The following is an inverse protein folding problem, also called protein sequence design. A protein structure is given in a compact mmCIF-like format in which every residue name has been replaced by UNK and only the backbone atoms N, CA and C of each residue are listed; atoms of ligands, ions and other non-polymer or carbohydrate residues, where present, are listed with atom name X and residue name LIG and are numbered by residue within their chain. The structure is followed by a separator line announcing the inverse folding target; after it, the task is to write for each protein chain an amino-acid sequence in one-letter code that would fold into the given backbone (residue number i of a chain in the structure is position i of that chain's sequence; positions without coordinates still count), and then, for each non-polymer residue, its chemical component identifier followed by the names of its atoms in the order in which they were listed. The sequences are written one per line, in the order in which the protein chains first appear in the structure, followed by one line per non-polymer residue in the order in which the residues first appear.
data_IF_865031545462
#
_entry.id   IF_865031545462
#
_cell.length_a   1.000
_cell.length_b   1.000
_cell.length_c   1.000
_cell.angle_alpha   90.00
_cell.angle_beta   90.00
_cell.angle_gamma   90.00
#
_symmetry.space_group_name_H-M   'P 1'
#
loop_
_entity.id
_entity.type
_entity.pdbx_description
1 polymer ?
#
# COMPACT_ATOMS: atom_id res chain seq x y z
N UNK A 1 11.10 -3.28 43.64
CA UNK A 1 10.19 -1.57 44.28
C UNK A 1 9.20 -1.56 43.16
N UNK A 2 8.30 -1.65 43.30
CA UNK A 2 7.06 -0.85 42.35
C UNK A 2 6.91 0.30 42.74
N UNK A 3 7.32 1.38 41.85
CA UNK A 3 6.29 2.59 42.21
C UNK A 3 5.55 2.82 40.68
N UNK A 4 4.07 2.42 40.95
CA UNK A 4 2.49 3.18 40.51
C UNK A 4 2.64 4.99 40.66
N UNK A 5 2.67 5.47 39.57
CA UNK A 5 2.29 6.47 39.43
C UNK A 5 0.90 6.84 38.61
N UNK A 6 -0.23 6.82 38.93
CA UNK A 6 -1.69 7.18 38.06
C UNK A 6 -1.99 8.56 38.37
N UNK A 7 -1.85 8.83 37.20
CA UNK A 7 -2.58 10.41 37.08
C UNK A 7 -3.34 10.22 36.49
N UNK A 8 -4.69 10.17 37.07
CA UNK A 8 -6.25 10.87 36.43
C UNK A 8 -6.14 12.34 35.89
N UNK A 9 -6.71 12.40 34.97
CA UNK A 9 -7.14 13.48 34.29
C UNK A 9 -8.16 13.32 33.67
N UNK A 10 -9.47 14.59 34.57
CA UNK A 10 -10.49 14.61 34.35
C UNK A 10 -11.01 15.79 33.41
N UNK A 11 -11.46 15.62 32.19
CA UNK A 11 -12.06 17.02 31.35
C UNK A 11 -13.16 16.80 31.13
N UNK A 12 -14.19 17.67 32.19
CA UNK A 12 -15.65 17.62 32.15
C UNK A 12 -15.73 19.08 30.84
N UNK A 13 -16.37 18.87 29.84
CA UNK A 13 -16.75 19.63 29.06
C UNK A 13 -18.21 19.99 28.74
N UNK A 14 -19.25 20.94 29.20
CA UNK A 14 -20.09 21.10 28.93
C UNK A 14 -20.31 22.05 27.92
N UNK A 15 -21.57 22.12 27.36
CA UNK A 15 -21.64 23.38 26.38
C UNK A 15 -23.23 23.15 25.76
N UNK A 16 -24.35 23.48 26.39
CA UNK A 16 -25.48 23.85 25.67
C UNK A 16 -25.82 24.72 24.52
N UNK A 17 -26.77 24.47 23.73
CA UNK A 17 -27.32 25.60 22.49
C UNK A 17 -27.32 24.89 21.46
N UNK A 18 -28.93 24.87 20.43
CA UNK A 18 -29.86 25.46 20.73
C UNK A 18 -30.27 25.89 19.18
N UNK A 19 -31.48 25.82 19.05
CA UNK A 19 -32.20 26.58 18.18
C UNK A 19 -32.16 25.73 16.89
N UNK A 20 -32.93 25.15 16.03
CA UNK A 20 -34.60 26.02 15.77
C UNK A 20 -35.02 26.44 14.23
N UNK A 21 -35.22 25.73 13.44
CA UNK A 21 -35.66 26.54 11.79
C UNK A 21 -36.38 25.36 11.19
N UNK A 22 -37.39 25.56 11.53
CA UNK A 22 -38.53 24.92 10.72
C UNK A 22 -38.77 25.79 9.36
N UNK A 23 -39.08 25.35 8.16
CA UNK A 23 -39.62 25.75 6.86
C UNK A 23 -39.51 25.00 5.43
N UNK A 24 -40.03 24.04 5.08
CA UNK A 24 -41.44 24.22 4.57
C UNK A 24 -41.52 24.53 3.02
N UNK A 25 -40.80 23.79 1.81
CA UNK A 25 -42.00 23.77 0.62
C UNK A 25 -41.29 22.65 0.06
N UNK A 26 -42.04 21.98 -0.38
CA UNK A 26 -42.50 20.85 -1.28
C UNK A 26 -42.58 21.24 -2.66
N UNK A 27 -41.76 20.69 -3.53
CA UNK A 27 -42.21 21.19 -5.30
C UNK A 27 -43.13 19.91 -5.52
N UNK A 28 -44.09 19.72 -6.42
CA UNK A 28 -45.01 19.10 -7.12
C UNK A 28 -44.51 17.75 -7.59
N UNK A 29 -45.12 16.65 -8.04
CA UNK A 29 -45.48 15.40 -8.13
C UNK A 29 -45.58 15.74 -9.86
N UNK A 30 -44.46 15.92 -10.48
CA UNK A 30 -44.26 15.33 -11.98
C UNK A 30 -44.06 13.95 -12.42
N UNK A 31 -45.50 13.43 -12.25
CA UNK A 31 -46.32 12.07 -13.41
C UNK A 31 -45.18 12.41 -14.72
N UNK A 32 -44.11 11.55 -14.63
CA UNK A 32 -43.74 10.90 -15.95
C UNK A 32 -43.84 9.71 -16.03
N UNK A 33 -45.24 8.84 -17.05
CA UNK A 33 -45.45 8.02 -17.69
C UNK A 33 -43.75 7.17 -18.27
N UNK A 34 -43.62 6.02 -17.65
CA UNK A 34 -42.02 5.07 -18.06
C UNK A 34 -42.48 3.88 -19.38
N UNK A 35 -42.07 5.18 -20.40
CA UNK A 35 -41.70 4.40 -22.34
C UNK A 35 -41.35 2.90 -21.54
N UNK A 36 -42.50 2.00 -22.41
CA UNK A 36 -42.22 0.41 -22.48
C UNK A 36 -40.59 0.41 -22.83
N UNK A 37 -39.90 -0.83 -21.66
CA UNK A 37 -38.82 -1.05 -22.34
C UNK A 37 -38.77 -1.89 -23.42
N UNK A 38 -38.11 -1.87 -23.85
CA UNK A 38 -37.72 -3.25 -25.35
C UNK A 38 -36.66 -4.32 -24.08
N UNK A 39 -37.58 -5.50 -24.59
CA UNK A 39 -37.19 -6.75 -24.44
C UNK A 39 -35.50 -7.06 -24.37
N UNK A 40 -35.17 -7.28 -23.08
CA UNK A 40 -33.63 -8.03 -23.44
C UNK A 40 -33.91 -8.99 -23.69
N UNK A 41 -33.05 -9.76 -24.95
CA UNK A 41 -32.59 -10.65 -25.22
C UNK A 41 -32.28 -11.87 -24.03
N UNK A 42 -32.51 -13.05 -23.29
CA UNK A 42 -32.29 -13.65 -22.04
C UNK A 42 -30.63 -14.51 -22.57
N UNK A 43 -29.88 -13.39 -22.38
CA UNK A 43 -28.62 -14.10 -21.80
C UNK A 43 -27.97 -14.76 -20.89
N UNK A 44 -27.78 -16.24 -21.17
CA UNK A 44 -27.74 -17.24 -20.32
C UNK A 44 -25.99 -17.26 -19.58
N UNK A 45 -26.44 -17.08 -18.21
CA UNK A 45 -25.45 -16.85 -17.23
C UNK A 45 -24.09 -18.00 -17.07
N UNK A 46 -24.40 -18.92 -17.75
CA UNK A 46 -23.01 -19.95 -18.09
C UNK A 46 -21.98 -19.48 -18.21
N UNK A 47 -21.88 -18.46 -18.63
CA UNK A 47 -20.46 -18.17 -19.17
C UNK A 47 -19.53 -17.23 -18.62
N UNK A 48 -19.77 -16.48 -17.63
CA UNK A 48 -19.34 -16.00 -16.32
C UNK A 48 -18.51 -16.32 -15.64
N UNK A 49 -19.18 -17.67 -15.04
CA UNK A 49 -19.11 -18.43 -13.89
C UNK A 49 -17.24 -19.50 -14.04
N UNK A 50 -17.16 -19.77 -15.49
CA UNK A 50 -16.37 -20.55 -15.81
C UNK A 50 -14.96 -19.97 -15.86
N UNK A 51 -14.85 -17.99 -16.24
CA UNK A 51 -13.75 -17.33 -16.24
C UNK A 51 -13.15 -17.18 -15.01
N UNK A 52 -14.32 -16.95 -13.92
CA UNK A 52 -13.66 -17.00 -12.10
C UNK A 52 -12.68 -18.20 -11.78
N UNK A 53 -13.26 -19.46 -12.32
CA UNK A 53 -12.90 -20.89 -11.29
C UNK A 53 -11.16 -20.69 -11.98
N UNK A 54 -11.28 -20.57 -13.15
CA UNK A 54 -10.07 -20.39 -14.07
C UNK A 54 -8.88 -19.64 -13.61
N UNK A 55 -9.87 -18.40 -13.36
CA UNK A 55 -8.73 -17.29 -12.38
C UNK A 55 -8.30 -17.60 -11.41
N UNK A 56 -9.01 -18.54 -10.29
CA UNK A 56 -8.70 -18.45 -9.16
C UNK A 56 -7.73 -19.51 -8.78
N UNK A 57 -8.01 -20.71 -9.94
CA UNK A 57 -6.83 -21.33 -9.83
C UNK A 57 -5.46 -21.09 -10.63
N UNK A 58 -5.55 -19.99 -11.20
CA UNK A 58 -3.77 -19.52 -11.99
C UNK A 58 -3.87 -19.06 -10.28
N UNK A 59 -4.53 -17.66 -9.85
CA UNK A 59 -3.73 -17.03 -8.98
C UNK A 59 -3.74 -18.03 -7.51
N UNK A 60 -3.76 -19.02 -7.22
CA UNK A 60 -4.03 -19.82 -6.25
C UNK A 60 -2.56 -20.35 -6.17
N UNK A 61 -2.21 -20.84 -8.25
CA UNK A 61 -0.96 -21.72 -8.82
C UNK A 61 0.03 -20.87 -8.27
N UNK A 62 -0.05 -19.42 -8.57
CA UNK A 62 1.17 -18.24 -8.17
C UNK A 62 1.26 -18.67 -6.59
N UNK A 63 0.34 -18.63 -5.93
CA UNK A 63 0.55 -18.56 -4.33
C UNK A 63 1.34 -19.78 -3.91
N UNK A 64 1.11 -20.62 -4.39
CA UNK A 64 1.83 -21.80 -4.08
C UNK A 64 3.54 -22.22 -4.38
N UNK A 65 3.58 -21.36 -6.07
CA UNK A 65 4.86 -21.87 -6.22
C UNK A 65 5.64 -20.92 -5.93
N UNK A 66 5.22 -19.72 -5.72
CA UNK A 66 6.43 -18.53 -5.14
C UNK A 66 7.30 -17.64 -6.54
N UNK A 67 6.90 -17.63 -7.35
CA UNK A 67 7.85 -17.46 -8.62
C UNK A 67 7.72 -16.67 -9.38
N UNK A 68 6.00 -16.00 -9.30
CA UNK A 68 6.16 -14.86 -9.99
C UNK A 68 4.82 -13.92 -9.28
N UNK A 69 5.45 -13.03 -8.41
CA UNK A 69 4.37 -12.45 -7.26
C UNK A 69 3.88 -11.44 -8.27
N UNK A 70 4.21 -10.51 -9.18
CA UNK A 70 3.53 -9.55 -9.97
C UNK A 70 3.15 -10.11 -11.26
N UNK A 71 1.79 -9.32 -11.68
CA UNK A 71 1.38 -9.39 -13.26
C UNK A 71 2.91 -8.82 -14.35
N UNK A 72 3.12 -9.85 -15.72
CA UNK A 72 3.33 -8.74 -16.76
C UNK A 72 3.18 -6.76 -16.70
N UNK A 73 3.92 -6.39 -16.92
CA UNK A 73 3.80 -4.85 -16.99
C UNK A 73 4.10 -4.02 -15.38
N UNK A 74 3.17 -4.92 -14.20
CA UNK A 74 3.63 -4.07 -13.01
C UNK A 74 5.20 -3.42 -12.74
N UNK A 75 4.87 -2.22 -12.52
CA UNK A 75 6.62 -1.59 -11.97
C UNK A 75 7.18 -2.28 -10.75
N UNK A 76 8.12 -3.14 -11.40
CA UNK A 76 9.21 -3.74 -9.78
C UNK A 76 10.75 -3.22 -10.37
N UNK A 77 11.01 -2.75 -9.23
CA UNK A 77 12.44 -1.90 -9.21
C UNK A 77 13.10 -3.16 -9.18
N UNK A 78 13.91 -3.37 -10.65
CA UNK A 78 14.87 -4.32 -11.14
C UNK A 78 15.98 -4.31 -10.24
N UNK A 79 16.51 -5.42 -9.70
CA UNK A 79 18.26 -5.73 -9.04
C UNK A 79 18.75 -5.82 -9.92
N UNK A 80 19.78 -4.41 -9.28
CA UNK A 80 20.60 -4.38 -9.86
C UNK A 80 22.01 -5.05 -10.13
N UNK A 81 22.17 -5.23 -11.51
CA UNK A 81 23.35 -6.42 -12.10
C UNK A 81 24.33 -6.75 -11.47
N UNK A 82 25.14 -5.61 -10.63
CA UNK A 82 26.15 -5.42 -9.96
C UNK A 82 25.72 -6.12 -8.71
N UNK A 83 24.76 -6.40 -7.72
CA UNK A 83 24.73 -6.95 -6.90
C UNK A 83 24.64 -8.09 -6.49
N UNK A 84 25.47 -9.00 -6.16
CA UNK A 84 25.32 -10.31 -6.06
C UNK A 84 25.10 -11.02 -4.70
N UNK A 85 24.99 -10.48 -3.42
CA UNK A 85 24.81 -10.77 -1.93
C UNK A 85 23.13 -10.28 -1.80
N UNK A 86 23.42 -10.05 -0.37
CA UNK A 86 22.01 -9.52 0.24
C UNK A 86 21.71 -7.99 -0.33
N UNK A 87 20.60 -7.42 -1.00
CA UNK A 87 20.01 -6.41 -0.97
C UNK A 87 18.79 -6.04 -0.09
N UNK A 88 19.15 -5.07 0.34
CA UNK A 88 17.58 -4.33 1.01
C UNK A 88 17.55 -2.91 1.29
N UNK A 89 16.58 -2.77 0.60
CA UNK A 89 16.23 -1.29 0.13
C UNK A 89 15.18 -1.18 1.40
N UNK A 90 15.04 0.01 1.66
CA UNK A 90 14.01 0.40 2.91
C UNK A 90 14.18 1.98 2.80
N UNK A 91 12.59 2.73 2.46
CA UNK A 91 12.30 4.17 3.05
C UNK A 91 12.94 4.45 4.26
N UNK A 92 13.62 5.16 5.02
CA UNK A 92 14.24 5.80 6.12
C UNK A 92 12.69 6.83 6.82
N UNK A 93 11.89 5.87 8.05
CA UNK A 93 10.79 6.48 8.73
C UNK A 93 11.09 7.29 9.79
N UNK A 94 10.57 7.72 10.31
CA UNK A 94 10.17 8.80 11.36
C UNK A 94 10.78 8.20 12.48
N UNK A 95 10.50 6.63 12.84
CA UNK A 95 11.11 5.73 13.92
C UNK A 95 12.47 5.44 13.79
N UNK A 96 13.02 5.39 12.77
CA UNK A 96 14.44 5.28 12.53
C UNK A 96 15.32 6.35 12.82
N UNK A 97 14.92 7.52 13.38
CA UNK A 97 15.92 8.44 14.07
C UNK A 97 15.27 8.77 15.28
N UNK A 98 13.86 8.47 15.53
CA UNK A 98 12.96 8.82 16.54
C UNK A 98 13.73 8.17 17.96
N UNK A 99 13.65 9.29 18.91
CA UNK A 99 13.88 8.76 20.46
C UNK A 99 12.97 8.70 21.10
N UNK A 100 12.85 7.79 22.34
CA UNK A 100 12.05 8.09 23.64
C UNK A 100 10.54 7.91 22.90
N UNK A 101 9.50 8.96 23.91
CA UNK A 101 8.19 8.88 23.37
C UNK A 101 7.73 9.38 22.11
N UNK A 102 8.55 9.72 21.12
CA UNK A 102 8.17 10.11 19.91
C UNK A 102 8.40 9.27 18.79
N UNK A 103 8.42 8.01 19.39
CA UNK A 103 8.74 6.83 18.35
C UNK A 103 7.11 5.73 18.31
N UNK A 104 6.36 6.50 19.77
CA UNK A 104 4.92 6.30 19.84
C UNK A 104 3.91 6.81 18.72
N UNK A 105 3.99 7.64 18.36
CA UNK A 105 3.23 7.30 17.05
C UNK A 105 3.13 7.38 15.85
N UNK A 106 2.36 8.21 15.40
CA UNK A 106 2.47 7.25 13.98
C UNK A 106 3.29 6.94 12.77
N UNK A 107 3.51 5.74 12.54
CA UNK A 107 4.88 5.60 11.38
C UNK A 107 4.52 6.15 9.95
N UNK A 108 5.88 7.08 9.43
CA UNK A 108 5.76 7.16 8.41
C UNK A 108 7.10 7.57 7.45
N UNK A 109 7.34 7.07 6.28
CA UNK A 109 8.16 7.85 5.58
C UNK A 109 8.86 8.68 5.67
N UNK A 110 9.87 9.20 5.78
CA UNK A 110 10.20 10.53 5.93
C UNK A 110 10.66 11.42 4.18
N UNK A 111 10.03 12.72 4.45
CA UNK A 111 10.74 13.37 3.09
C UNK A 111 11.96 14.41 3.03
N UNK A 112 12.63 15.00 2.33
CA UNK A 112 13.52 15.95 2.48
C UNK A 112 14.12 16.47 0.69
N UNK A 113 14.07 17.59 0.57
CA UNK A 113 14.70 18.11 -0.15
C UNK A 113 16.44 18.56 0.37
N UNK A 114 16.56 18.32 0.97
CA UNK A 114 18.35 18.53 1.45
C UNK A 114 18.53 17.15 1.48
N UNK A 115 19.98 17.23 0.71
CA UNK A 115 20.28 15.83 0.59
C UNK A 115 21.48 15.81 2.16
N UNK A 116 21.96 16.75 2.51
CA UNK A 116 22.34 16.82 3.90
C UNK A 116 21.96 16.34 5.03
N UNK A 117 21.08 16.51 4.70
CA UNK A 117 19.45 15.91 5.72
C UNK A 117 19.68 14.02 5.76
N UNK A 118 19.41 14.35 4.63
CA UNK A 118 18.97 12.60 4.25
C UNK A 118 20.59 11.89 4.49
N UNK A 119 21.57 12.25 4.22
CA UNK A 119 22.51 11.78 4.69
C UNK A 119 22.76 11.41 5.79
N UNK A 120 22.26 12.28 6.83
CA UNK A 120 22.49 12.27 8.13
C UNK A 120 21.41 11.54 8.98
N UNK A 121 20.11 11.34 8.43
CA UNK A 121 19.49 10.11 8.67
C UNK A 121 19.78 9.13 8.57
N UNK A 122 20.60 8.55 7.36
CA UNK A 122 20.64 7.40 7.21
C UNK A 122 22.27 7.15 8.12
N UNK A 123 23.11 7.66 8.69
CA UNK A 123 24.20 7.64 9.18
C UNK A 123 23.73 7.74 10.40
N UNK A 124 22.59 8.13 11.58
CA UNK A 124 21.73 7.97 12.55
C UNK A 124 21.29 6.41 12.55
N UNK A 125 20.76 6.03 11.56
CA UNK A 125 20.19 4.71 11.54
C UNK A 125 21.12 3.46 10.87
N UNK A 126 22.66 4.19 10.27
CA UNK A 126 23.75 3.22 10.23
C UNK A 126 24.49 2.72 11.22
N UNK A 127 24.02 3.47 12.61
CA UNK A 127 24.86 3.26 14.00
C UNK A 127 23.86 2.39 14.70
N UNK A 128 22.79 2.80 14.49
CA UNK A 128 21.62 1.82 15.52
C UNK A 128 21.34 0.43 15.12
N UNK A 129 21.98 0.07 13.86
CA UNK A 129 21.56 -1.43 13.39
C UNK A 129 22.20 -2.48 13.82
N UNK A 130 23.07 -2.14 15.24
CA UNK A 130 23.85 -3.53 16.17
C UNK A 130 25.34 -3.49 15.17
N UNK A 131 25.47 -3.17 13.57
CA UNK A 131 26.77 -3.66 12.79
C UNK A 131 26.75 -2.11 12.10
N UNK A 132 27.77 -1.61 12.02
CA UNK A 132 27.91 -0.61 10.92
C UNK A 132 27.89 -0.76 9.86
N UNK A 133 27.24 -0.02 8.54
CA UNK A 133 27.82 -0.13 7.26
C UNK A 133 28.16 0.74 6.80
N UNK A 134 29.22 0.76 6.01
CA UNK A 134 30.39 1.89 5.21
C UNK A 134 29.14 2.44 4.20
N UNK A 135 29.71 3.85 3.95
CA UNK A 135 29.03 4.61 2.96
C UNK A 135 29.79 4.15 1.57
N UNK A 136 29.05 3.85 0.90
CA UNK A 136 29.69 3.50 -0.96
C UNK A 136 29.30 4.59 -1.77
N UNK A 137 28.21 4.71 -1.93
CA UNK A 137 27.38 5.74 -2.49
C UNK A 137 26.74 6.78 -2.27
N UNK A 138 26.25 7.79 -2.66
CA UNK A 138 24.93 8.88 -2.55
C UNK A 138 24.56 9.65 -4.21
N UNK A 139 23.35 8.67 -3.99
CA UNK A 139 22.56 9.17 -5.50
C UNK A 139 21.01 9.94 -5.09
N UNK A 140 20.74 10.46 -5.96
CA UNK A 140 19.47 11.10 -5.57
C UNK A 140 18.93 11.63 -8.06
N UNK A 141 17.48 11.56 -7.56
CA UNK A 141 16.67 11.84 -8.99
C UNK A 141 15.49 13.00 -8.43
N UNK A 142 14.52 12.76 -9.06
CA UNK A 142 13.15 13.72 -8.94
C UNK A 142 12.64 13.40 -7.52
N UNK A 143 12.73 11.96 -7.45
CA UNK A 143 11.84 11.52 -6.99
C UNK A 143 12.21 11.25 -5.37
N UNK A 144 13.01 10.48 -5.38
CA UNK A 144 14.15 10.59 -3.84
C UNK A 144 15.84 10.83 -3.62
N UNK A 145 16.32 10.39 -2.61
CA UNK A 145 17.96 10.24 -2.63
C UNK A 145 18.16 8.93 -1.79
N UNK A 146 18.88 8.06 -2.87
CA UNK A 146 19.31 6.90 -2.09
C UNK A 146 20.68 6.85 -1.93
N UNK A 147 21.02 6.41 -0.06
CA UNK A 147 22.37 6.63 0.29
C UNK A 147 22.74 4.81 0.39
N UNK A 148 23.76 4.19 -0.58
CA UNK A 148 23.69 3.18 -0.36
C UNK A 148 25.03 2.55 0.48
N UNK A 149 25.08 1.47 1.24
CA UNK A 149 25.66 1.33 2.63
C UNK A 149 26.36 -0.08 2.05
N UNK A 150 27.63 -0.47 2.46
CA UNK A 150 27.53 -1.98 2.78
C UNK A 150 28.22 -2.37 3.77
N UNK A 151 27.80 -3.18 4.85
CA UNK A 151 28.13 -3.78 6.39
C UNK A 151 29.22 -4.62 6.32
N UNK A 152 30.31 -4.01 7.09
CA UNK A 152 31.51 -4.49 7.22
C UNK A 152 31.80 -6.15 7.59
N UNK A 153 30.79 -6.61 7.78
CA UNK A 153 30.41 -8.28 8.28
C UNK A 153 30.84 -8.93 6.64
N UNK A 154 29.74 -7.72 5.68
CA UNK A 154 29.37 -8.74 4.85
C UNK A 154 29.65 -7.96 3.56
N UNK A 155 30.68 -7.83 2.29
CA UNK A 155 31.28 -6.82 2.18
C UNK A 155 30.06 -7.05 0.55
N UNK A 156 29.50 -8.59 0.39
CA UNK A 156 28.91 -8.77 -0.56
C UNK A 156 27.18 -7.76 -0.64
N UNK A 157 26.61 -8.42 0.53
CA UNK A 157 25.81 -7.08 0.63
C UNK A 157 25.47 -6.03 0.60
N UNK A 158 24.55 -5.35 0.03
CA UNK A 158 24.21 -4.00 -0.19
C UNK A 158 22.74 -3.30 1.02
N UNK A 159 23.06 -2.47 1.38
CA UNK A 159 21.39 -1.63 1.98
C UNK A 159 21.56 -0.34 1.25
N UNK A 160 20.37 -0.06 0.75
CA UNK A 160 19.83 1.19 0.41
C UNK A 160 18.78 1.84 1.15
N UNK A 161 19.32 2.95 1.58
CA UNK A 161 18.23 3.45 2.59
C UNK A 161 18.01 5.01 1.96
N UNK A 162 16.73 4.88 1.34
CA UNK A 162 15.78 6.12 0.06
C UNK A 162 15.30 7.12 1.47
N UNK A 163 15.35 8.29 0.85
CA UNK A 163 14.13 9.42 1.79
C UNK A 163 13.68 10.25 0.37
N UNK A 164 12.28 9.71 0.12
CA UNK A 164 11.62 10.81 -0.77
C UNK A 164 12.15 12.46 -0.64
N UNK A 165 11.85 12.98 -1.75
CA UNK A 165 12.05 14.45 -1.67
C UNK A 165 10.30 14.86 -1.57
N UNK A 166 10.69 15.61 -0.29
CA UNK A 166 9.42 16.18 -0.11
C UNK A 166 8.72 16.97 -1.36
N UNK A 167 9.33 17.51 -2.82
CA UNK A 167 8.93 17.96 -3.92
C UNK A 167 8.39 16.99 -4.77
N UNK A 168 8.38 15.38 -4.11
CA UNK A 168 7.81 14.58 -5.38
C UNK A 168 6.67 14.29 -3.93
N UNK A 169 6.83 14.01 -2.99
CA UNK A 169 6.05 12.91 -2.32
C UNK A 169 6.49 13.22 -0.43
N UNK A 170 5.17 13.82 0.01
CA UNK A 170 4.96 14.25 1.85
C UNK A 170 4.37 12.94 2.16
N UNK A 171 4.66 12.19 3.14
CA UNK A 171 4.04 10.67 3.73
C UNK A 171 3.95 11.25 5.37
N UNK A 172 4.01 12.63 5.13
CA UNK A 172 3.87 13.33 6.82
C UNK A 172 2.66 12.54 7.99
N UNK A 173 1.83 12.82 6.73
CA UNK A 173 0.41 12.68 7.58
C UNK A 173 -0.30 10.95 7.50
N UNK A 174 0.83 9.98 7.02
CA UNK A 174 0.21 9.11 6.27
C UNK A 174 0.89 8.19 7.71
N UNK A 175 0.25 7.20 8.30
CA UNK A 175 0.27 5.85 9.57
C UNK A 175 0.62 4.85 8.62
N UNK A 176 1.58 4.31 8.14
CA UNK A 176 1.91 2.94 8.02
C UNK A 176 1.47 1.46 8.14
N UNK A 177 1.65 1.97 9.58
CA UNK A 177 0.52 0.82 10.32
C UNK A 177 -0.97 1.12 9.99
N UNK A 178 -1.35 1.38 9.35
CA UNK A 178 -3.15 1.55 9.37
C UNK A 178 -3.56 0.71 7.59
N UNK A 179 -4.40 0.08 7.55
CA UNK A 179 -4.60 -0.22 6.05
C UNK A 179 -5.72 0.79 5.25
N UNK A 180 -6.00 1.86 6.53
CA UNK A 180 -6.99 2.89 5.88
C UNK A 180 -6.82 4.64 6.05
N UNK A 181 -6.93 5.42 5.52
CA UNK A 181 -6.51 6.51 6.21
C UNK A 181 -5.64 7.26 4.68
N UNK A 182 -4.83 8.50 5.37
CA UNK A 182 -3.94 9.06 4.74
C UNK A 182 -3.09 7.92 4.33
N UNK A 183 -2.70 8.67 3.01
CA UNK A 183 -1.44 8.11 2.39
C UNK A 183 -0.08 9.44 1.69
N UNK A 184 -0.39 10.62 2.09
CA UNK A 184 0.61 11.50 2.33
C UNK A 184 0.01 12.29 1.25
N UNK A 185 1.22 13.26 0.56
CA UNK A 185 0.73 14.03 -0.54
C UNK A 185 1.50 14.00 -2.05
N UNK A 186 0.83 13.54 -2.94
CA UNK A 186 1.62 13.64 -3.91
C UNK A 186 2.08 15.31 -4.66
N UNK A 187 3.13 15.34 -4.58
CA UNK A 187 3.73 17.00 -5.05
C UNK A 187 4.32 17.51 -6.49
N UNK A 188 4.44 16.08 -6.82
CA UNK A 188 4.84 16.21 -8.79
C UNK A 188 3.71 16.52 -9.20
N UNK A 189 3.89 17.90 -10.17
CA UNK A 189 3.44 18.46 -11.28
C UNK A 189 3.97 18.15 -13.01
N UNK A 190 2.68 18.21 -14.01
CA UNK A 190 1.44 17.91 -13.46
C UNK A 190 0.94 16.46 -12.95
N UNK A 191 -0.04 16.57 -12.03
CA UNK A 191 -0.65 15.04 -11.74
C UNK A 191 -1.32 14.43 -13.28
N UNK A 192 -0.61 13.59 -13.58
CA UNK A 192 -1.16 12.08 -14.39
C UNK A 192 -1.24 10.53 -13.94
N UNK A 193 -2.14 10.09 -14.12
CA UNK A 193 -2.76 8.49 -14.18
C UNK A 193 -1.33 7.19 -14.38
N UNK A 194 -0.65 7.77 -14.96
CA UNK A 194 0.68 7.22 -15.65
C UNK A 194 1.48 7.47 -14.52
N UNK A 195 1.99 8.40 -13.89
CA UNK A 195 3.18 8.44 -12.43
C UNK A 195 2.31 8.37 -11.18
N UNK A 196 1.03 7.78 -11.50
CA UNK A 196 0.07 8.09 -9.68
C UNK A 196 0.09 6.53 -10.11
N UNK A 197 -0.10 5.62 -11.26
CA UNK A 197 -0.11 4.27 -11.37
C UNK A 197 1.60 3.86 -10.37
N UNK A 198 2.44 4.43 -11.46
CA UNK A 198 3.92 3.93 -11.27
C UNK A 198 3.99 4.48 -9.35
N UNK A 199 3.51 5.40 -9.19
CA UNK A 199 3.57 5.56 -7.38
C UNK A 199 3.28 4.22 -6.24
N UNK A 200 1.61 4.37 -6.93
CA UNK A 200 0.83 2.97 -6.45
C UNK A 200 1.68 2.05 -5.95
N UNK A 201 2.51 1.43 -7.28
CA UNK A 201 3.21 0.44 -7.73
C UNK A 201 4.67 0.21 -7.08
N UNK A 202 5.16 1.42 -6.89
CA UNK A 202 6.48 1.70 -5.97
C UNK A 202 6.04 1.37 -4.61
N UNK A 203 5.01 1.77 -4.03
CA UNK A 203 4.92 2.22 -2.99
C UNK A 203 4.42 0.51 -2.18
N UNK A 204 3.42 -0.25 -3.01
CA UNK A 204 3.40 -1.69 -3.05
C UNK A 204 4.64 -2.08 -2.26
N UNK A 205 5.65 -1.91 -3.23
CA UNK A 205 7.05 -2.85 -2.39
C UNK A 205 7.58 -2.61 -1.38
N UNK A 206 7.06 -1.74 -0.77
CA UNK A 206 7.59 -1.34 0.22
C UNK A 206 6.69 -1.48 1.49
N UNK A 207 5.42 -2.29 1.33
CA UNK A 207 4.96 -2.40 2.17
C UNK A 207 4.49 -4.35 2.66
N UNK A 208 4.29 -4.46 3.98
CA UNK A 208 4.02 -6.07 4.66
C UNK A 208 3.29 -6.72 3.28
N UNK A 209 2.92 -6.36 2.41
CA UNK A 209 1.98 -7.30 1.28
C UNK A 209 2.92 -7.33 0.00
N UNK A 210 4.52 -7.16 0.50
CA UNK A 210 5.15 -7.57 -0.55
C UNK A 210 6.15 -8.79 0.06
N UNK A 211 5.57 -9.28 1.12
CA UNK A 211 5.77 -10.94 1.12
C UNK A 211 5.50 -12.15 0.44
N UNK A 212 6.27 -13.31 0.90
CA UNK A 212 6.10 -14.39 -0.10
C UNK A 212 4.59 -14.92 0.35
N UNK A 213 4.09 -14.18 0.89
CA UNK A 213 2.29 -14.98 0.95
C UNK A 213 1.12 -13.98 0.21
N UNK A 214 1.72 -13.26 -0.67
CA UNK A 214 1.06 -12.06 -1.31
C UNK A 214 1.50 -12.19 -2.82
N UNK A 215 0.52 -12.27 -3.65
CA UNK A 215 1.07 -11.99 -5.16
C UNK A 215 0.14 -10.86 -5.78
N UNK A 216 0.21 -9.89 -6.73
CA UNK A 216 -0.63 -8.84 -7.07
C UNK A 216 -1.18 -10.16 -8.45
N UNK A 217 -2.33 -9.58 -8.44
CA UNK A 217 -3.52 -9.97 -9.44
C UNK A 217 -3.50 -9.84 -10.63
N UNK A 218 -3.60 -8.22 -10.48
CA UNK A 218 -3.80 -7.20 -11.54
C UNK A 218 -3.69 -6.07 -11.13
N UNK A 219 -3.27 -4.75 -11.67
CA UNK A 219 -3.05 -3.23 -11.32
C UNK A 219 -4.15 -2.73 -12.35
N UNK A 220 -4.96 -1.15 -11.44
CA UNK A 220 -5.76 -0.21 -12.67
C UNK A 220 -5.65 0.97 -12.17
N UNK A 221 -5.81 1.15 -13.58
CA UNK A 221 -5.61 3.35 -12.81
C UNK A 221 -7.07 3.56 -13.68
N UNK A 222 -8.32 4.65 -12.86
CA UNK A 222 -8.96 5.22 -13.54
C UNK A 222 -9.16 6.47 -13.30
N UNK A 223 -9.60 7.85 -14.04
CA UNK A 223 -9.53 8.61 -13.83
C UNK A 223 -11.07 9.35 -14.13
N UNK A 224 -11.54 10.25 -12.42
CA UNK A 224 -12.49 11.03 -12.28
C UNK A 224 -12.19 12.13 -12.38
N UNK A 225 -13.62 13.09 -12.50
CA UNK A 225 -13.48 14.45 -12.36
C UNK A 225 -12.63 14.95 -11.22
N UNK A 226 -11.98 15.50 -10.76
CA UNK A 226 -11.34 15.63 -9.67
C UNK A 226 -10.44 14.49 -8.94
N UNK A 227 -10.54 13.69 -9.10
CA UNK A 227 -9.33 12.45 -8.74
C UNK A 227 -9.01 11.13 -9.30
N UNK A 228 -7.89 10.66 -8.93
CA UNK A 228 -6.93 9.88 -9.88
C UNK A 228 -7.12 8.49 -8.76
N UNK A 229 -7.73 7.14 -9.27
CA UNK A 229 -8.22 5.87 -8.55
C UNK A 229 -7.12 5.31 -9.32
N UNK A 230 -6.18 4.89 -8.18
CA UNK A 230 -5.14 3.03 -8.46
C UNK A 230 -5.72 2.09 -7.75
N UNK A 231 -5.85 1.01 -8.02
CA UNK A 231 -6.02 -0.12 -7.13
C UNK A 231 -5.22 -1.24 -7.45
N UNK A 232 -4.74 -1.75 -6.55
CA UNK A 232 -3.61 -3.27 -6.75
C UNK A 232 -4.51 -4.30 -6.33
N UNK A 233 -5.12 -4.95 -7.16
CA UNK A 233 -5.83 -6.48 -6.53
C UNK A 233 -4.61 -7.56 -5.98
N UNK A 234 -4.89 -7.61 -5.06
CA UNK A 234 -3.74 -8.59 -4.06
C UNK A 234 -4.59 -10.04 -4.29
N UNK A 235 -3.57 -11.11 -3.80
CA UNK A 235 -4.14 -12.29 -3.10
C UNK A 235 -3.52 -12.36 -1.86
N UNK A 236 -3.56 -13.40 -1.32
CA UNK A 236 -3.28 -13.65 -0.04
C UNK A 236 -3.59 -15.42 0.72
N UNK A 237 -2.49 -16.26 0.80
CA UNK A 237 -2.84 -17.65 1.17
C UNK A 237 -2.34 -17.67 2.68
N UNK A 238 -3.75 -18.05 3.24
CA UNK A 238 -3.84 -18.26 4.92
C UNK A 238 -3.90 -19.87 4.63
N UNK A 239 -2.96 -20.56 5.30
CA UNK A 239 -2.59 -21.91 5.19
C UNK A 239 -3.75 -22.66 6.46
N UNK A 240 -4.25 -23.33 6.01
CA UNK A 240 -5.63 -24.44 6.37
C UNK A 240 -4.70 -25.53 7.73
N UNK A 241 -5.65 -25.74 8.55
CA UNK A 241 -4.92 -26.80 9.21
C UNK A 241 -4.93 -28.46 8.23
N UNK A 242 -3.37 -29.16 8.67
CA UNK A 242 -3.11 -30.26 7.89
C UNK A 242 -4.08 -31.07 7.62
N UNK A 243 -3.84 -31.20 6.27
CA UNK A 243 -5.09 -31.65 5.27
C UNK A 243 -6.34 -31.01 5.11
N UNK A 244 -6.51 -29.80 5.45
CA UNK A 244 -7.57 -28.86 4.95
C UNK A 244 -7.08 -27.99 4.12
N UNK A 245 -7.88 -27.39 3.22
CA UNK A 245 -8.13 -26.36 2.35
C UNK A 245 -7.17 -25.13 2.75
N UNK A 246 -6.34 -24.99 2.15
CA UNK A 246 -6.05 -23.23 2.61
C UNK A 246 -6.73 -22.29 2.18
N UNK A 247 -7.15 -21.22 2.55
CA UNK A 247 -8.29 -20.20 2.31
C UNK A 247 -7.20 -18.97 1.45
N UNK A 248 -7.38 -18.49 0.20
CA UNK A 248 -7.06 -17.86 -0.57
C UNK A 248 -7.97 -16.55 -0.49
N UNK A 249 -7.50 -15.50 -0.21
CA UNK A 249 -8.40 -13.83 0.55
C UNK A 249 -7.71 -12.92 -0.70
N UNK A 250 -8.72 -12.36 -1.84
CA UNK A 250 -8.91 -11.53 -2.73
C UNK A 250 -8.78 -10.26 -2.21
N UNK A 251 -8.12 -9.59 -2.10
CA UNK A 251 -8.33 -7.66 -1.58
C UNK A 251 -7.73 -7.13 -2.63
N UNK A 252 -8.44 -5.38 -2.83
CA UNK A 252 -8.29 -4.52 -2.93
C UNK A 252 -6.98 -3.60 -2.52
N UNK A 253 -6.42 -3.31 -3.02
CA UNK A 253 -5.46 -1.78 -2.20
C UNK A 253 -5.69 -0.64 -3.00
N UNK A 254 -6.71 0.25 -2.57
CA UNK A 254 -6.74 0.99 -3.31
C UNK A 254 -6.39 2.52 -3.01
N UNK A 255 -5.76 3.81 -3.76
CA UNK A 255 -5.33 4.80 -3.62
C UNK A 255 -6.35 5.60 -4.30
N UNK A 256 -6.60 6.85 -3.75
CA UNK A 256 -7.03 7.55 -4.15
C UNK A 256 -6.79 9.10 -4.00
N UNK A 257 -6.51 9.85 -5.26
CA UNK A 257 -5.53 10.90 -4.72
C UNK A 257 -6.66 12.34 -5.39
N UNK A 258 -6.64 13.27 -4.86
CA UNK A 258 -7.20 14.28 -5.75
C UNK A 258 -6.63 15.50 -6.04
N UNK A 259 -6.87 15.42 -7.62
CA UNK A 259 -5.82 16.23 -8.37
C UNK A 259 -5.76 17.65 -8.67
N UNK A 260 -6.42 18.36 -7.51
CA UNK A 260 -6.28 19.73 -7.04
C UNK A 260 -5.12 19.99 -6.30
N UNK A 261 -4.89 19.19 -4.71
CA UNK A 261 -4.33 19.37 -3.57
C UNK A 261 -2.85 18.17 -4.13
N UNK A 262 -3.26 17.34 -4.50
CA UNK A 262 -2.27 15.97 -4.52
C UNK A 262 -1.94 15.14 -3.20
N UNK A 263 -3.14 15.55 -2.50
CA UNK A 263 -4.02 14.60 -1.42
C UNK A 263 -4.00 13.19 -1.17
N UNK A 264 -3.46 12.15 -1.07
CA UNK A 264 -3.14 10.72 -1.38
C UNK A 264 -4.29 10.26 -0.01
N UNK A 265 -5.57 9.23 -0.05
CA UNK A 265 -5.81 9.05 0.55
C UNK A 265 -6.13 6.95 0.53
N UNK A 266 -5.50 6.20 1.08
CA UNK A 266 -5.73 4.45 0.88
C UNK A 266 -7.18 3.63 1.58
N UNK A 267 -6.92 2.70 0.84
CA UNK A 267 -8.37 1.78 1.19
C UNK A 267 -8.01 0.31 1.30
N UNK A 268 -8.32 -0.53 1.90
CA UNK A 268 -7.56 -2.11 1.48
C UNK A 268 -9.03 -2.71 1.96
N UNK A 269 -9.88 -3.66 1.01
CA UNK A 269 -10.85 -3.84 0.92
C UNK A 269 -10.75 -5.37 0.49
N UNK A 270 -11.39 -6.47 1.31
CA UNK A 270 -11.53 -7.63 0.97
C UNK A 270 -12.47 -8.22 0.18
N UNK A 271 -12.52 -8.35 -1.25
CA UNK A 271 -13.48 -8.62 -2.45
C UNK A 271 -14.00 -9.79 -2.33
N UNK A 272 -13.40 -11.29 -2.17
CA UNK A 272 -13.71 -12.47 -1.80
C UNK A 272 -12.70 -13.07 -1.38
N UNK A 273 -12.80 -14.60 -1.25
CA UNK A 273 -12.48 -15.37 -0.62
C UNK A 273 -12.56 -16.90 -1.60
N UNK A 274 -12.36 -17.64 -1.50
CA UNK A 274 -12.18 -19.08 -2.18
C UNK A 274 -11.23 -19.91 -1.35
N UNK A 275 -11.35 -21.65 -1.37
CA UNK A 275 -9.87 -22.30 -0.95
C UNK A 275 -9.93 -23.10 -1.92
N UNK A 276 -8.35 -23.50 -1.45
CA UNK A 276 -7.41 -24.08 -2.58
C UNK A 276 -6.33 -25.00 -2.10
N UNK A 277 -6.07 -25.88 -2.33
CA UNK A 277 -5.33 -26.68 -1.85
C UNK A 277 -4.44 -27.04 -3.00
N UNK A 278 -2.69 -27.76 -2.34
CA UNK A 278 -2.02 -28.45 -3.46
C UNK A 278 -1.23 -29.82 -3.31
N UNK A 279 -1.45 -30.81 -3.76
CA UNK A 279 -1.16 -31.97 -3.76
C UNK A 279 -0.50 -32.42 -4.60
N UNK A 280 0.98 -33.22 -4.41
CA UNK A 280 1.91 -33.48 -5.21
C UNK A 280 2.29 -32.63 -6.30
N UNK A 281 2.10 -31.16 -5.87
CA UNK A 281 2.83 -29.98 -7.07
C UNK A 281 1.50 -29.60 -7.84
N UNK A 282 0.35 -29.96 -7.91
CA UNK A 282 -0.62 -29.55 -8.64
C UNK A 282 -1.83 -28.66 -7.83
N UNK A 283 -2.03 -28.07 -7.93
CA UNK A 283 -2.96 -27.05 -7.38
C UNK A 283 -4.09 -27.10 -7.71
N UNK A 284 -5.19 -27.26 -6.86
CA UNK A 284 -6.65 -27.57 -7.43
C UNK A 284 -7.63 -26.41 -6.62
N UNK A 285 -9.24 -26.16 -6.91
CA UNK A 285 -10.02 -25.43 -5.88
C UNK A 285 -11.07 -26.41 -5.01
N UNK A 286 -11.10 -25.81 -3.58
CA UNK A 286 -11.94 -26.72 -2.93
C UNK A 286 -13.05 -26.74 -3.06
N UNK A 287 -14.34 -27.78 -2.99
CA UNK A 287 -15.42 -27.93 -3.54
C UNK A 287 -16.12 -27.35 -2.05
#
# INVERSE_FOLDING_TARGET
MRNVFASMALITLAACGGGGGSGSSAPAASTSQPAAAPATSNNSPAAVASSTATADLGLADRLYRGDSRTPNGFDVEARPSNVYGTLSTRHLKNTDFATGPQAAGPTFEVCSNDMAQALAWSETQSTWNGMYSDLVEVRGDSRMFEVIRVPRFDVTAMLRHRVFRCDYLDRSSSDLRADVGNAGSFNQRPLNADEFEKLGEYLWQFTMYNNSNFVVASSSTATSAGSLVHTIRMAQLVRGAVGSCDTVQVMDWTHTMNTTSGAISRELMNVRSFQAQTTSGSTSICS
#
